data_IF_695769148209
#
_entry.id   IF_695769148209
#
_cell.length_a   1.000
_cell.length_b   1.000
_cell.length_c   1.000
_cell.angle_alpha   90.00
_cell.angle_beta   90.00
_cell.angle_gamma   90.00
#
_symmetry.space_group_name_H-M   'P 1'
#
loop_
_entity.id
_entity.type
_entity.pdbx_description
1 polymer ?
#
# COMPACT_ATOMS: atom_id res chain seq x y z
N UNK A 1 24.07 28.74 -38.77
CA UNK A 1 24.77 28.39 -37.38
C UNK A 1 23.79 27.14 -36.84
N UNK A 2 23.79 26.18 -37.90
CA UNK A 2 22.69 24.68 -37.43
C UNK A 2 23.88 23.65 -36.17
N UNK A 3 23.24 23.99 -35.06
CA UNK A 3 24.27 23.16 -33.70
C UNK A 3 23.46 21.60 -34.25
N UNK A 4 24.10 20.88 -34.53
CA UNK A 4 23.97 19.14 -34.81
C UNK A 4 23.29 18.90 -33.58
N UNK A 5 22.13 18.31 -33.42
CA UNK A 5 21.72 17.94 -32.65
C UNK A 5 22.21 16.75 -32.32
N UNK A 6 23.18 16.41 -31.45
CA UNK A 6 23.55 15.02 -30.58
C UNK A 6 22.19 13.76 -30.93
N UNK A 7 22.42 12.88 -31.39
CA UNK A 7 21.63 11.68 -31.33
C UNK A 7 21.59 10.77 -30.34
N UNK A 8 20.60 10.32 -29.44
CA UNK A 8 20.91 9.52 -28.42
C UNK A 8 21.60 8.28 -28.91
N UNK A 9 22.41 7.13 -28.11
CA UNK A 9 23.05 6.01 -28.40
C UNK A 9 22.03 4.88 -28.09
N UNK A 10 22.05 3.67 -28.83
CA UNK A 10 21.23 2.52 -28.28
C UNK A 10 21.77 2.22 -27.16
N UNK A 11 22.84 2.10 -26.94
CA UNK A 11 23.30 1.67 -25.46
C UNK A 11 23.25 2.64 -23.99
N UNK A 12 22.52 3.48 -24.14
CA UNK A 12 22.08 4.46 -23.51
C UNK A 12 20.90 3.45 -23.23
N UNK A 13 20.19 3.83 -24.11
CA UNK A 13 18.63 3.57 -23.85
C UNK A 13 18.85 2.02 -23.10
N UNK A 14 19.55 1.09 -23.72
CA UNK A 14 19.17 -0.47 -23.14
C UNK A 14 19.61 -0.25 -22.03
N UNK A 15 21.15 0.36 -21.11
CA UNK A 15 20.82 0.30 -19.96
C UNK A 15 19.96 1.24 -19.10
N UNK A 16 19.57 2.09 -19.64
CA UNK A 16 18.34 2.48 -18.92
C UNK A 16 17.16 1.56 -18.49
N UNK A 17 16.33 0.97 -19.50
CA UNK A 17 15.82 -0.47 -19.73
C UNK A 17 16.25 -1.11 -18.41
N UNK A 18 17.45 -1.79 -18.62
CA UNK A 18 17.99 -2.69 -17.97
C UNK A 18 18.10 -2.30 -16.09
N UNK A 19 17.98 -0.93 -15.79
CA UNK A 19 18.15 -0.52 -14.71
C UNK A 19 17.08 -0.19 -14.04
N UNK A 20 15.48 0.22 -14.88
CA UNK A 20 14.32 0.28 -14.50
C UNK A 20 13.97 -1.11 -14.13
N UNK A 21 14.06 -1.93 -15.17
CA UNK A 21 13.82 -3.58 -14.85
C UNK A 21 14.40 -3.86 -13.66
N UNK A 22 15.58 -3.75 -12.95
CA UNK A 22 15.80 -4.29 -11.71
C UNK A 22 15.43 -3.51 -10.54
N UNK A 23 15.09 -2.14 -10.86
CA UNK A 23 14.12 -1.61 -9.67
C UNK A 23 12.65 -1.92 -9.84
N UNK A 24 11.98 -2.26 -11.38
CA UNK A 24 10.41 -2.90 -11.17
C UNK A 24 10.41 -4.45 -10.41
N UNK A 25 11.82 -5.16 -10.55
CA UNK A 25 11.49 -6.69 -10.24
C UNK A 25 11.57 -6.80 -8.73
N UNK A 26 12.23 -5.34 -8.15
CA UNK A 26 12.02 -5.43 -6.64
C UNK A 26 11.15 -4.53 -5.97
N UNK A 27 10.63 -3.79 -6.30
CA UNK A 27 9.33 -2.60 -6.22
C UNK A 27 8.15 -3.31 -6.49
N UNK A 28 7.65 -4.06 -7.46
CA UNK A 28 6.35 -4.31 -7.48
C UNK A 28 6.19 -5.57 -6.40
N UNK A 29 6.72 -6.67 -6.13
CA UNK A 29 6.38 -7.38 -5.08
C UNK A 29 5.90 -6.62 -3.75
N UNK A 30 7.13 -5.73 -3.10
CA UNK A 30 7.24 -4.72 -2.17
C UNK A 30 6.42 -4.41 -2.18
N UNK A 31 5.61 -3.67 -2.77
CA UNK A 31 4.38 -2.86 -2.98
C UNK A 31 2.87 -3.69 -2.58
N UNK A 32 3.39 -5.05 -3.33
CA UNK A 32 1.71 -5.46 -2.70
C UNK A 32 2.27 -5.95 -1.67
N UNK A 33 2.67 -6.69 -1.37
CA UNK A 33 3.16 -7.04 0.47
C UNK A 33 2.83 -5.29 1.18
N UNK A 34 3.75 -4.59 0.96
CA UNK A 34 2.77 -3.70 1.97
C UNK A 34 1.65 -2.95 1.97
N UNK A 35 1.03 -3.24 0.87
CA UNK A 35 -0.23 -2.75 0.30
C UNK A 35 -1.46 -3.77 1.26
N UNK A 36 -0.78 -5.23 0.97
CA UNK A 36 -2.15 -6.50 2.18
C UNK A 36 -1.58 -5.81 3.47
N UNK A 37 -0.02 -5.69 4.24
CA UNK A 37 -0.11 -5.09 5.41
C UNK A 37 -0.73 -4.21 6.17
N UNK A 38 -1.09 -3.27 4.89
CA UNK A 38 -1.54 -1.81 5.39
C UNK A 38 -3.01 -2.49 5.50
N UNK A 39 -3.42 -2.98 4.63
CA UNK A 39 -4.95 -3.17 4.20
C UNK A 39 -5.53 -3.82 6.35
N UNK A 40 -4.43 -5.06 6.35
CA UNK A 40 -4.40 -5.99 7.60
C UNK A 40 -4.35 -5.01 8.61
N UNK A 41 -3.21 -4.16 8.77
CA UNK A 41 -3.16 -2.95 10.03
C UNK A 41 -4.60 -2.48 10.24
N UNK A 42 -5.14 -1.79 8.98
CA UNK A 42 -6.19 -0.91 9.17
C UNK A 42 -7.11 -1.62 9.64
N UNK A 43 -7.88 -2.81 9.39
CA UNK A 43 -8.64 -3.74 9.61
C UNK A 43 -8.61 -4.10 11.51
N UNK A 44 -7.42 -4.45 11.71
CA UNK A 44 -6.71 -4.58 13.12
C UNK A 44 -7.16 -3.25 14.15
N UNK A 45 -7.11 -2.02 13.53
CA UNK A 45 -7.38 -0.94 14.07
C UNK A 45 -8.95 -0.79 14.46
N UNK A 46 -9.23 -0.90 13.11
CA UNK A 46 -10.82 -0.55 12.98
C UNK A 46 -11.56 -1.98 14.04
N UNK A 47 -11.57 -2.85 14.49
CA UNK A 47 -11.50 -4.24 15.05
C UNK A 47 -11.30 -3.61 16.57
N UNK A 48 -10.21 -3.19 16.73
CA UNK A 48 -10.09 -2.25 18.07
C UNK A 48 -10.80 -1.67 18.59
N UNK A 49 -11.11 -0.56 17.56
CA UNK A 49 -12.05 0.89 17.63
C UNK A 49 -13.01 -0.20 18.09
N UNK A 50 -13.75 -0.98 17.50
CA UNK A 50 -15.22 -1.30 17.31
C UNK A 50 -15.46 -2.33 18.95
N UNK A 51 -14.50 -2.94 19.18
CA UNK A 51 -13.77 -3.84 20.53
C UNK A 51 -13.56 -2.52 21.51
N UNK A 52 -13.43 -1.30 21.55
CA UNK A 52 -13.36 -0.57 22.53
C UNK A 52 -14.77 -0.03 23.26
N UNK A 53 -15.27 0.39 21.59
CA UNK A 53 -16.72 1.15 21.70
C UNK A 53 -17.73 0.01 22.42
N UNK A 54 -17.60 -1.13 21.87
CA UNK A 54 -18.05 -2.35 22.06
C UNK A 54 -18.41 -2.81 23.99
N UNK A 55 -16.55 -2.12 24.73
CA UNK A 55 -16.49 -2.54 26.14
C UNK A 55 -17.40 -1.31 26.73
N UNK A 56 -17.23 0.16 26.16
CA UNK A 56 -17.83 1.44 26.64
C UNK A 56 -19.37 1.33 26.64
N UNK A 57 -20.16 0.77 25.57
CA UNK A 57 -21.48 0.44 25.33
C UNK A 57 -22.04 -0.56 26.49
N UNK A 58 -21.14 -1.61 26.85
CA UNK A 58 -21.43 -2.65 27.72
C UNK A 58 -21.32 -1.82 29.13
N UNK A 59 -20.22 -1.41 29.43
CA UNK A 59 -20.31 -0.53 30.81
C UNK A 59 -21.82 0.01 30.94
N UNK A 60 -22.29 0.61 29.90
CA UNK A 60 -23.72 1.30 30.19
C UNK A 60 -24.69 0.74 30.24
N UNK A 61 -24.55 -0.62 29.45
CA UNK A 61 -26.13 -1.32 29.52
C UNK A 61 -25.97 -2.46 30.11
N UNK A 62 -24.73 -3.22 30.16
CA UNK A 62 -24.50 -4.46 30.95
C UNK A 62 -25.21 -5.11 29.81
N UNK A 63 -24.58 -5.15 28.37
CA UNK A 63 -24.95 -5.72 27.76
C UNK A 63 -24.19 -5.56 25.89
N UNK A 64 -23.46 -6.24 25.19
CA UNK A 64 -23.34 -5.58 24.09
C UNK A 64 -24.17 -5.58 22.96
N UNK A 65 -23.47 -4.55 22.23
CA UNK A 65 -24.55 -4.25 20.90
C UNK A 65 -24.72 -5.59 20.11
N UNK A 66 -25.66 -5.54 19.75
CA UNK A 66 -25.71 -6.81 18.78
C UNK A 66 -25.16 -6.06 17.42
N UNK A 67 -24.21 -6.70 16.51
CA UNK A 67 -23.42 -6.46 15.46
C UNK A 67 -24.66 -5.85 14.17
N UNK A 68 -24.46 -4.53 13.74
CA UNK A 68 -25.28 -3.89 12.86
C UNK A 68 -24.63 -5.06 11.37
N UNK A 69 -25.48 -6.28 11.42
CA UNK A 69 -25.55 -6.48 9.79
C UNK A 69 -26.15 -6.09 9.07
N UNK A 70 -25.30 -5.28 8.44
CA UNK A 70 -25.39 -3.89 6.89
C UNK A 70 -24.71 -5.31 5.26
#
# INVERSE_FOLDING_TARGET
MSTAKKGFTLIELLIVVVIIGILAAIAIPKFANTKEKAYISAMKSDLRNLATAQETYFGDYQTYAAAAAA
#
